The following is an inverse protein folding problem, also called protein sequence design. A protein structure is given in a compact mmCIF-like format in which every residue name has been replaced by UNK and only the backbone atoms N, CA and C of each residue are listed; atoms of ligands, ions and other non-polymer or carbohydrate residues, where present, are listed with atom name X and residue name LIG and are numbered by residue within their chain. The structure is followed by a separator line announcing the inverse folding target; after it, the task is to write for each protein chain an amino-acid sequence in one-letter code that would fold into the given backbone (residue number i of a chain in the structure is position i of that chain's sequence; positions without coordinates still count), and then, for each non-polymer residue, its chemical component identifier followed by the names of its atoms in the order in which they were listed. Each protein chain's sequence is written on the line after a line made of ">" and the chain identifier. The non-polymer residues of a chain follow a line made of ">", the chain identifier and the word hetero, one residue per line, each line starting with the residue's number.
data_IF_274782687268
#
_entry.id   IF_274782687268
#
_cell.length_a   1.000
_cell.length_b   1.000
_cell.length_c   1.000
_cell.angle_alpha   90.00
_cell.angle_beta   90.00
_cell.angle_gamma   90.00
#
_symmetry.space_group_name_H-M   'P 1'
#
loop_
_entity.id
_entity.type
_entity.pdbx_description
1 polymer ?
#
# COMPACT_ATOMS: atom_id res chain seq x y z
N UNK A 1 5.88 3.93 -2.58
CA UNK A 1 6.34 2.29 -2.20
C UNK A 1 7.05 2.02 -3.00
N UNK A 2 8.08 0.93 -2.93
CA UNK A 2 9.33 0.29 -3.81
C UNK A 2 9.22 -0.96 -3.73
N UNK A 3 9.81 -2.10 -4.96
CA UNK A 3 10.07 -3.39 -4.39
C UNK A 3 11.57 -3.23 -4.94
N UNK A 4 11.99 -3.95 -4.43
CA UNK A 4 13.89 -3.78 -4.34
C UNK A 4 14.56 -5.33 -4.23
N UNK A 5 15.56 -6.10 -5.13
CA UNK A 5 15.87 -6.92 -4.66
C UNK A 5 17.31 -6.73 -3.70
N UNK A 6 18.29 -7.62 -2.63
CA UNK A 6 19.18 -7.37 -2.64
C UNK A 6 20.23 -7.40 -3.74
N UNK A 7 21.78 -7.37 -3.23
CA UNK A 7 23.11 -7.16 -4.22
C UNK A 7 22.82 -8.43 -5.18
N UNK A 8 22.54 -9.63 -4.58
CA UNK A 8 22.25 -10.70 -5.71
C UNK A 8 21.46 -10.79 -6.62
N UNK A 9 20.15 -10.22 -6.09
CA UNK A 9 18.95 -10.52 -6.60
C UNK A 9 18.14 -11.89 -6.23
N UNK A 10 18.73 -12.30 -5.46
CA UNK A 10 17.91 -13.44 -4.42
C UNK A 10 16.99 -13.39 -3.75
N UNK A 11 17.39 -12.38 -2.66
CA UNK A 11 15.92 -11.72 -1.83
C UNK A 11 14.93 -10.33 -2.68
N UNK A 12 13.83 -10.20 -2.18
CA UNK A 12 13.03 -9.33 -2.46
C UNK A 12 12.93 -8.95 -1.31
N UNK A 13 12.07 -7.34 -1.44
CA UNK A 13 11.25 -6.59 -0.74
C UNK A 13 10.50 -5.84 -1.18
N UNK A 14 9.33 -5.68 -0.51
CA UNK A 14 8.29 -4.45 -0.63
C UNK A 14 8.44 -3.33 0.54
N UNK A 15 8.37 -1.96 0.45
CA UNK A 15 8.92 -0.77 1.34
C UNK A 15 7.53 0.17 0.96
N UNK A 16 6.49 0.39 2.11
CA UNK A 16 5.60 1.46 1.50
C UNK A 16 5.64 2.63 2.70
N UNK A 17 5.56 3.58 2.28
CA UNK A 17 5.47 4.88 3.04
C UNK A 17 4.08 5.73 3.27
N UNK A 18 3.38 5.88 3.85
CA UNK A 18 1.95 6.46 4.15
C UNK A 18 2.04 7.49 5.03
N UNK A 19 1.01 8.55 4.85
CA UNK A 19 0.52 9.90 5.63
C UNK A 19 2.11 11.11 5.56
N UNK A 20 2.61 11.39 4.19
CA UNK A 20 3.80 11.76 4.10
C UNK A 20 4.28 11.64 5.13
N UNK A 21 5.01 10.48 5.94
CA UNK A 21 6.07 9.90 6.74
C UNK A 21 6.89 10.32 6.39
N UNK A 22 8.47 10.54 6.22
CA UNK A 22 9.70 10.10 5.70
C UNK A 22 10.25 8.87 6.42
N UNK A 23 10.10 8.24 7.35
CA UNK A 23 9.93 6.74 7.54
C UNK A 23 8.96 6.01 7.19
N UNK A 24 9.21 4.98 6.25
CA UNK A 24 8.41 3.52 6.11
C UNK A 24 8.27 2.94 6.29
N UNK A 25 7.26 2.14 6.63
CA UNK A 25 6.80 1.29 7.20
C UNK A 25 7.82 0.25 6.83
N UNK A 26 7.91 -1.11 8.01
CA UNK A 26 9.38 -2.36 8.00
C UNK A 26 9.24 -2.98 6.87
N UNK A 27 10.48 -3.08 5.88
CA UNK A 27 10.29 -4.02 4.50
C UNK A 27 10.13 -5.34 4.87
N UNK A 28 9.11 -5.54 3.98
CA UNK A 28 8.59 -6.90 4.09
C UNK A 28 8.98 -7.69 2.76
N UNK A 29 9.96 -8.56 3.11
CA UNK A 29 10.49 -9.91 2.29
C UNK A 29 9.38 -10.48 1.49
N UNK A 30 9.23 -10.75 0.24
CA UNK A 30 8.31 -10.72 -0.71
C UNK A 30 9.07 -12.50 -1.80
N UNK A 31 8.01 -13.14 -2.29
CA UNK A 31 8.58 -13.89 -3.12
C UNK A 31 9.30 -13.08 -4.40
N UNK A 32 10.26 -13.31 -5.33
CA UNK A 32 10.64 -12.82 -6.59
C UNK A 32 9.64 -13.25 -7.72
N UNK A 33 8.69 -14.29 -7.71
CA UNK A 33 7.58 -14.16 -8.41
C UNK A 33 6.86 -13.02 -7.93
N UNK A 34 6.53 -12.76 -7.29
CA UNK A 34 5.53 -12.01 -6.69
C UNK A 34 5.70 -10.02 -7.19
N UNK A 35 7.16 -10.13 -6.83
CA UNK A 35 7.56 -8.95 -7.05
C UNK A 35 8.13 -8.38 -8.95
N UNK A 36 8.80 -9.72 -9.32
CA UNK A 36 8.05 -9.57 -11.01
C UNK A 36 7.08 -9.58 -11.69
N UNK A 37 5.65 -9.72 -10.81
CA UNK A 37 4.60 -10.08 -11.35
C UNK A 37 3.99 -8.07 -11.27
N UNK A 38 4.57 -7.59 -9.56
CA UNK A 38 4.16 -6.20 -9.64
C UNK A 38 4.94 -5.10 -10.44
N UNK A 39 6.09 -4.92 -11.30
CA UNK A 39 7.04 -4.92 -11.59
C UNK A 39 6.41 -4.58 -13.14
N UNK A 40 5.54 -5.76 -13.56
CA UNK A 40 5.19 -5.84 -14.82
C UNK A 40 3.48 -5.27 -14.88
N UNK A 41 2.94 -4.67 -13.50
CA UNK A 41 1.78 -4.29 -14.09
C UNK A 41 0.79 -5.37 -13.55
N UNK A 42 1.04 -6.27 -13.55
CA UNK A 42 0.19 -7.48 -13.57
C UNK A 42 -0.64 -7.53 -12.23
N UNK A 43 -0.28 -6.36 -11.24
CA UNK A 43 -0.39 -6.65 -9.58
C UNK A 43 -0.77 -4.95 -9.26
N UNK A 44 -2.59 -4.75 -8.66
CA UNK A 44 -2.90 -3.31 -8.84
C UNK A 44 -1.80 -3.18 -7.19
N UNK A 45 -1.71 -1.82 -7.46
CA UNK A 45 -0.76 -1.47 -6.29
C UNK A 45 -2.02 -1.03 -5.29
N UNK A 46 -3.04 -1.19 -5.17
CA UNK A 46 -4.25 -1.34 -4.18
C UNK A 46 -3.77 -2.34 -3.59
N UNK A 47 -4.17 -3.46 -4.51
CA UNK A 47 -4.45 -4.87 -3.83
C UNK A 47 -2.82 -5.50 -3.69
N UNK A 48 -1.84 -4.87 -3.69
CA UNK A 48 -0.53 -5.35 -2.85
C UNK A 48 -0.55 -4.35 -1.52
N UNK A 49 -1.01 -2.71 -1.46
CA UNK A 49 -0.81 -2.64 -0.49
C UNK A 49 -1.88 -3.50 0.94
N UNK A 50 -2.86 -3.84 0.48
CA UNK A 50 -3.61 -4.73 0.89
C UNK A 50 -3.11 -6.04 1.64
N UNK A 51 -2.38 -7.04 0.41
CA UNK A 51 -1.84 -7.72 1.19
C UNK A 51 -0.42 -7.19 1.89
N UNK A 52 0.48 -6.58 1.86
CA UNK A 52 1.62 -6.45 2.19
C UNK A 52 1.42 -5.50 3.70
N UNK A 53 0.58 -4.77 3.51
CA UNK A 53 0.61 -3.35 4.36
C UNK A 53 -1.04 -3.24 4.82
N UNK A 54 -1.55 -4.16 5.43
CA UNK A 54 -3.32 -4.35 5.42
C UNK A 54 -4.07 -3.30 6.84
N UNK A 55 -3.00 -3.34 7.79
CA UNK A 55 -3.25 -2.03 8.77
C UNK A 55 -3.57 -0.67 8.19
N UNK A 56 -2.35 -0.24 7.15
CA UNK A 56 -2.20 0.67 6.80
C UNK A 56 -2.83 1.07 5.97
N UNK A 57 -3.58 0.27 4.92
CA UNK A 57 -4.58 -0.02 3.95
C UNK A 57 -6.16 0.30 4.63
N UNK A 58 -6.06 -0.29 5.81
CA UNK A 58 -7.28 0.15 6.94
C UNK A 58 -7.94 1.39 7.39
N UNK A 59 -6.93 2.02 7.71
CA UNK A 59 -6.75 3.57 8.17
C UNK A 59 -7.03 3.86 6.57
N UNK A 60 -6.42 3.82 5.94
CA UNK A 60 -6.38 4.91 4.69
C UNK A 60 -8.17 4.86 3.98
N UNK A 61 -8.43 3.47 3.78
CA UNK A 61 -9.92 2.61 3.78
C UNK A 61 -10.79 3.97 4.70
N UNK A 62 -10.78 3.84 5.82
CA UNK A 62 -11.22 4.19 6.97
C UNK A 62 -11.38 6.02 6.71
N UNK A 63 -10.34 6.32 6.63
CA UNK A 63 -10.49 7.95 6.16
C UNK A 63 -11.23 8.34 4.76
N UNK A 64 -11.24 7.63 3.99
CA UNK A 64 -12.04 7.91 2.77
C UNK A 64 -13.61 7.76 2.69
N UNK A 65 -13.73 6.61 3.62
CA UNK A 65 -15.63 6.63 4.14
C UNK A 65 -15.85 7.61 5.38
N UNK A 66 -14.86 8.33 6.29
CA UNK A 66 -14.87 9.59 7.00
C UNK A 66 -15.29 11.08 6.19
N UNK A 67 -14.39 10.81 5.29
CA UNK A 67 -14.37 12.46 4.40
C UNK A 67 -15.61 12.19 3.54
N UNK A 68 -16.04 11.11 2.91
CA UNK A 68 -17.69 10.97 2.32
C UNK A 68 -18.28 11.08 3.23
N UNK A 69 -18.84 10.78 4.11
CA UNK A 69 -19.53 10.90 5.41
C UNK A 69 -19.94 12.16 6.21
N UNK A 70 -18.39 13.22 6.41
CA UNK A 70 -18.17 14.53 6.26
C UNK A 70 -19.37 15.43 5.09
N UNK A 71 -18.82 14.97 3.79
CA UNK A 71 -19.44 15.74 2.57
C UNK A 71 -20.47 15.58 2.45
N UNK A 72 -21.19 14.34 2.60
CA UNK A 72 -22.69 14.07 2.41
C UNK A 72 -23.64 15.05 3.60
N UNK A 73 -23.10 14.82 4.78
CA UNK A 73 -23.54 15.84 5.90
C UNK A 73 -24.02 17.22 5.56
N UNK A 74 -22.29 18.19 4.64
CA UNK A 74 -22.41 19.09 4.54
C UNK A 74 -23.43 19.84 3.72
N UNK A 75 -23.55 18.82 3.00
CA UNK A 75 -25.00 18.71 1.45
C UNK A 75 -26.22 18.11 1.79
N UNK A 76 -26.67 18.18 3.17
CA UNK A 76 -27.45 17.90 3.34
C UNK A 76 -28.23 16.25 2.84
N UNK A 77 -27.61 15.60 2.76
CA UNK A 77 -27.82 14.11 2.00
C UNK A 77 -28.10 13.05 2.87
N UNK A 78 -27.44 13.12 4.12
CA UNK A 78 -27.68 12.13 5.23
C UNK A 78 -27.76 13.47 6.24
#
# INVERSE_FOLDING_TARGET
>A
MSVYPDRAGVRWWTKAWFNNREEGEASVEIEREQAIRFIHDNIEKDAWLEEFFPKQMEVYHNAIEQTKEQLLKQINMI
#
